data_IF_117359368163
#
_entry.id   IF_117359368163
#
_cell.length_a   1.000
_cell.length_b   1.000
_cell.length_c   1.000
_cell.angle_alpha   90.00
_cell.angle_beta   90.00
_cell.angle_gamma   90.00
#
_symmetry.space_group_name_H-M   'P 1'
#
loop_
_entity.id
_entity.type
_entity.pdbx_description
1 polymer ?
#
# COMPACT_ATOMS: atom_id res chain seq x y z
N UNK A 1 17.09 12.98 -3.79
CA UNK A 1 15.16 12.84 -4.09
C UNK A 1 15.09 13.79 -3.51
N UNK A 2 14.61 14.93 -4.15
CA UNK A 2 13.13 15.92 -3.17
C UNK A 2 11.91 14.85 -3.19
N UNK A 3 11.72 14.84 -2.16
CA UNK A 3 9.71 14.50 -1.47
C UNK A 3 8.98 15.69 -2.58
N UNK A 4 8.56 15.54 -3.86
CA UNK A 4 7.10 16.10 -4.53
C UNK A 4 5.83 16.05 -2.80
N UNK A 5 5.55 17.55 -3.07
CA UNK A 5 4.48 17.77 -1.94
C UNK A 5 3.56 17.77 -2.60
N UNK A 6 3.44 17.68 -3.86
CA UNK A 6 2.15 17.37 -4.60
C UNK A 6 1.60 15.91 -4.77
N UNK A 7 1.84 14.99 -4.53
CA UNK A 7 2.21 13.49 -4.23
C UNK A 7 0.29 13.16 -3.60
N UNK A 8 -0.45 12.83 -4.43
CA UNK A 8 -1.79 12.18 -4.06
C UNK A 8 -1.67 10.79 -3.82
N UNK A 9 -1.84 10.55 -2.44
CA UNK A 9 -1.90 9.04 -1.98
C UNK A 9 -3.30 8.14 -3.21
N UNK A 10 -3.32 7.02 -3.65
CA UNK A 10 -4.18 6.39 -3.92
C UNK A 10 -4.08 5.02 -3.65
N UNK A 11 -5.18 5.09 -2.33
CA UNK A 11 -5.70 3.71 -1.50
C UNK A 11 -6.62 2.91 -1.88
N UNK A 12 -5.90 1.35 -2.70
CA UNK A 12 -6.21 0.26 -2.82
C UNK A 12 -7.38 -0.08 -1.26
N UNK A 13 -8.36 -0.79 -1.34
CA UNK A 13 -9.58 -1.02 -0.23
C UNK A 13 -8.77 -2.45 -0.06
N UNK A 14 -7.47 -2.61 0.57
CA UNK A 14 -7.04 -3.82 0.98
C UNK A 14 -6.73 -3.62 3.17
N UNK A 15 -7.76 -2.96 3.50
CA UNK A 15 -7.51 -2.38 4.87
C UNK A 15 -7.87 -3.75 6.00
N UNK A 16 -6.65 -4.01 6.62
CA UNK A 16 -6.91 -5.40 7.30
C UNK A 16 -6.17 -4.81 8.88
N UNK A 17 -7.00 -5.35 9.72
CA UNK A 17 -6.40 -4.84 11.05
C UNK A 17 -5.26 -6.26 11.41
N UNK A 18 -4.21 -5.82 12.09
CA UNK A 18 -2.60 -6.12 12.25
C UNK A 18 -2.78 -6.23 14.14
N UNK A 19 -2.69 -7.49 14.62
CA UNK A 19 -1.82 -7.56 15.80
C UNK A 19 -0.84 -7.68 16.00
N UNK A 20 0.44 -7.26 16.33
CA UNK A 20 1.98 -7.29 16.31
C UNK A 20 2.04 -7.54 18.17
N UNK A 21 3.04 -8.20 18.20
CA UNK A 21 3.49 -7.84 19.71
C UNK A 21 4.02 -6.77 20.21
N UNK A 22 4.18 -5.57 19.04
CA UNK A 22 4.35 -4.63 19.80
C UNK A 22 3.30 -3.55 19.97
N UNK A 23 2.39 -4.05 19.52
CA UNK A 23 0.69 -3.21 19.41
C UNK A 23 -0.08 -3.45 18.14
N UNK A 24 -1.43 -2.66 17.94
CA UNK A 24 -2.05 -2.69 17.26
C UNK A 24 -1.65 -2.07 16.01
N UNK A 25 -2.60 -2.15 14.90
CA UNK A 25 -1.59 -1.55 13.59
C UNK A 25 -3.14 -1.79 12.56
N UNK A 26 -3.03 -1.17 11.38
CA UNK A 26 -4.22 -1.33 10.02
C UNK A 26 -2.67 -1.56 9.11
N UNK A 27 -3.25 -1.96 7.90
CA UNK A 27 -2.28 -2.11 6.93
C UNK A 27 -2.99 -1.77 5.96
N UNK A 28 -2.36 -1.68 4.14
CA UNK A 28 -2.98 -1.10 3.16
C UNK A 28 -2.15 -1.02 2.15
N UNK A 29 -2.72 -1.16 1.12
CA UNK A 29 -2.05 -0.96 -0.15
C UNK A 29 -2.19 0.10 -0.68
N UNK A 30 -0.82 1.63 -0.82
CA UNK A 30 -0.74 2.61 -2.07
C UNK A 30 -0.21 2.98 -3.19
N UNK A 31 -0.75 3.34 -4.05
CA UNK A 31 -0.11 3.81 -4.83
C UNK A 31 -0.22 5.47 -4.82
N UNK A 32 1.36 6.25 -4.82
CA UNK A 32 1.41 7.72 -4.91
C UNK A 32 1.56 7.66 -6.15
N UNK A 33 0.76 9.32 -6.72
CA UNK A 33 0.79 9.61 -7.84
C UNK A 33 1.03 10.84 -7.82
N UNK A 34 2.59 11.87 -8.79
CA UNK A 34 2.06 13.28 -8.58
C UNK A 34 1.58 14.35 -9.69
N UNK A 35 -0.15 13.15 -10.40
CA UNK A 35 -0.26 13.99 -11.11
C UNK A 35 -2.10 13.29 -10.93
N UNK A 36 -3.18 14.08 -11.53
CA UNK A 36 -4.41 14.31 -11.71
C UNK A 36 -4.55 13.03 -12.52
N UNK A 37 -3.79 11.95 -13.03
CA UNK A 37 -4.15 10.93 -13.72
C UNK A 37 -4.93 10.00 -13.01
N UNK A 38 -5.78 9.43 -12.97
CA UNK A 38 -6.21 8.19 -12.07
C UNK A 38 -5.63 6.81 -12.85
N UNK A 39 -4.14 6.49 -12.49
CA UNK A 39 -3.85 5.04 -13.19
C UNK A 39 -4.49 4.19 -12.20
N UNK A 40 -4.32 2.87 -13.11
CA UNK A 40 -4.35 1.40 -12.11
C UNK A 40 -3.37 1.05 -11.67
N UNK A 41 -3.37 0.14 -10.53
CA UNK A 41 -2.39 -0.09 -10.17
C UNK A 41 -1.09 -0.85 -11.27
N UNK A 42 0.16 -0.11 -10.86
CA UNK A 42 1.18 -0.72 -11.11
C UNK A 42 2.34 -0.73 -10.48
N UNK A 43 3.59 -1.58 -10.82
CA UNK A 43 4.44 -1.48 -10.66
C UNK A 43 5.81 -0.19 -9.98
N UNK A 44 5.39 0.68 -10.50
CA UNK A 44 5.98 2.11 -10.45
C UNK A 44 6.33 3.02 -9.19
N UNK A 45 4.56 2.73 -8.41
CA UNK A 45 4.71 3.54 -7.44
C UNK A 45 3.87 2.87 -6.34
N UNK A 46 4.02 1.32 -6.04
CA UNK A 46 2.83 0.84 -5.40
C UNK A 46 3.59 0.71 -4.03
N UNK A 47 3.24 0.48 -2.91
CA UNK A 47 3.37 0.65 -1.70
C UNK A 47 2.27 -0.33 -0.64
N UNK A 48 3.05 -1.33 0.27
CA UNK A 48 2.38 -1.90 1.12
C UNK A 48 2.42 -0.67 2.70
N UNK A 49 1.83 -0.22 3.35
CA UNK A 49 2.02 0.32 4.32
C UNK A 49 1.26 -0.25 5.76
N UNK A 50 1.86 0.08 7.14
CA UNK A 50 1.63 -0.40 8.40
C UNK A 50 1.71 0.36 9.03
N UNK A 51 0.33 0.86 9.51
CA UNK A 51 0.40 2.10 10.66
C UNK A 51 -0.45 2.03 11.77
N UNK A 52 0.22 1.89 12.83
CA UNK A 52 0.15 1.23 14.48
C UNK A 52 0.42 1.92 15.65
N UNK A 53 -0.27 1.36 16.64
CA UNK A 53 0.26 2.40 17.86
C UNK A 53 0.38 1.28 18.98
N UNK A 54 1.81 1.69 19.92
CA UNK A 54 2.01 0.63 20.83
C UNK A 54 1.03 0.36 21.76
N UNK A 55 1.43 -0.65 22.71
CA UNK A 55 0.16 -1.17 23.44
C UNK A 55 0.17 -0.03 24.70
N UNK A 56 1.37 0.71 24.72
CA UNK A 56 1.13 1.52 26.28
C UNK A 56 1.09 3.14 25.70
N UNK A 57 0.82 2.69 24.29
CA UNK A 57 -0.16 3.97 23.52
C UNK A 57 1.14 5.22 23.47
N UNK A 58 2.53 4.82 23.77
CA UNK A 58 3.77 6.11 23.71
C UNK A 58 3.97 6.28 22.35
N UNK A 59 3.99 5.37 21.69
CA UNK A 59 4.74 5.58 20.15
C UNK A 59 4.03 4.81 19.48
N UNK A 60 3.85 5.36 17.80
CA UNK A 60 3.21 5.57 17.04
C UNK A 60 4.66 5.11 15.61
N UNK A 61 4.07 3.63 15.70
CA UNK A 61 4.81 3.03 14.17
C UNK A 61 3.92 2.70 13.08
N UNK A 62 5.01 3.69 11.68
CA UNK A 62 4.77 3.58 10.59
C UNK A 62 5.71 3.10 9.58
N UNK A 63 5.71 1.85 8.99
CA UNK A 63 6.23 1.22 7.97
C UNK A 63 6.02 0.92 6.69
N UNK A 64 6.54 1.60 5.58
CA UNK A 64 6.08 1.69 4.49
C UNK A 64 7.35 0.54 3.51
N UNK A 65 6.68 -0.16 2.32
CA UNK A 65 7.61 -1.38 1.49
C UNK A 65 7.29 -1.03 0.51
N UNK A 66 8.23 -0.95 -0.70
CA UNK A 66 7.87 -1.11 -2.20
C UNK A 66 7.46 -2.26 -2.28
N UNK A 67 6.54 -2.40 -3.10
CA UNK A 67 5.93 -3.94 -3.25
C UNK A 67 5.78 -3.99 -4.92
N UNK A 68 6.21 -5.03 -5.78
CA UNK A 68 5.29 -5.39 -6.74
C UNK A 68 4.61 -6.35 -6.67
N UNK A 69 3.74 -7.00 -8.10
CA UNK A 69 3.12 -7.98 -8.49
C UNK A 69 3.50 -8.57 -10.22
N UNK A 70 4.16 -9.59 -9.90
CA UNK A 70 4.15 -10.18 -11.39
C UNK A 70 3.51 -9.77 -12.76
N UNK A 71 1.98 -9.61 -11.96
CA UNK A 71 1.38 -9.64 -13.38
C UNK A 71 0.78 -8.16 -13.89
N UNK A 72 1.58 -7.12 -13.06
CA UNK A 72 1.35 -5.88 -13.17
C UNK A 72 2.09 -5.33 -13.80
N UNK A 73 2.19 -4.20 -15.33
CA UNK A 73 2.91 -3.42 -15.58
C UNK A 73 3.77 -2.85 -14.94
N UNK A 74 5.05 -2.52 -14.97
CA UNK A 74 5.65 -1.07 -14.50
C UNK A 74 5.23 0.08 -15.36
N UNK A 75 5.27 1.20 -14.68
CA UNK A 75 4.51 2.33 -14.84
C UNK A 75 5.34 2.95 -16.20
N UNK A 76 4.75 3.88 -17.24
CA UNK A 76 5.11 3.82 -18.44
C UNK A 76 3.47 3.89 -19.43
N UNK A 77 3.82 4.37 -20.80
CA UNK A 77 2.93 4.36 -21.82
C UNK A 77 1.45 3.48 -21.59
N UNK A 78 1.98 2.14 -21.19
CA UNK A 78 1.03 1.04 -21.12
C UNK A 78 -0.19 0.82 -20.11
N UNK A 79 0.23 1.75 -18.72
CA UNK A 79 -0.56 1.58 -17.94
C UNK A 79 -1.53 2.40 -17.82
N UNK A 80 -2.95 2.10 -17.99
CA UNK A 80 -4.36 2.23 -18.00
C UNK A 80 -4.62 3.77 -17.35
N UNK A 81 -5.38 4.92 -17.78
CA UNK A 81 -5.53 5.45 -16.86
C UNK A 81 -7.00 5.20 -16.65
N UNK A 82 -7.38 6.22 -16.25
CA UNK A 82 -9.16 6.85 -16.05
C UNK A 82 -9.21 7.95 -16.16
N UNK A 83 -9.31 8.52 -16.81
CA UNK A 83 -9.65 10.48 -17.17
C UNK A 83 -10.55 10.96 -15.89
N UNK A 84 -11.69 10.16 -15.82
CA UNK A 84 -12.65 10.83 -14.72
C UNK A 84 -12.17 10.88 -13.38
N UNK A 85 -12.65 11.89 -12.96
CA UNK A 85 -11.66 12.76 -11.54
C UNK A 85 -12.78 11.80 -10.54
N UNK A 86 -13.19 10.77 -10.39
CA UNK A 86 -13.70 9.98 -9.10
C UNK A 86 -13.78 8.79 -8.75
N UNK A 87 -13.04 8.67 -7.74
CA UNK A 87 -12.66 7.91 -6.63
C UNK A 87 -14.30 7.50 -6.14
N UNK A 88 -15.25 7.25 -7.03
CA UNK A 88 -16.36 6.70 -6.52
C UNK A 88 -16.92 5.47 -6.18
N UNK A 89 -17.55 5.19 -5.37
CA UNK A 89 -18.23 3.61 -5.29
C UNK A 89 -18.07 3.03 -6.89
N UNK A 90 -18.74 3.39 -7.79
CA UNK A 90 -19.37 2.84 -9.04
C UNK A 90 -18.25 3.48 -10.48
N UNK A 91 -16.85 3.52 -10.14
CA UNK A 91 -15.96 4.05 -11.05
C UNK A 91 -15.33 2.82 -11.81
N UNK A 92 -15.60 3.19 -13.01
CA UNK A 92 -14.92 1.82 -13.86
C UNK A 92 -13.16 1.11 -13.51
N UNK A 93 -12.68 2.13 -12.77
CA UNK A 93 -11.38 1.94 -12.62
C UNK A 93 -11.54 0.63 -11.05
N UNK A 94 -12.24 0.15 -10.46
CA UNK A 94 -12.59 -0.46 -9.53
C UNK A 94 -12.63 -1.87 -9.67
N UNK A 95 -13.72 -1.78 -11.27
CA UNK A 95 -14.00 -2.92 -12.27
C UNK A 95 -12.33 -3.47 -13.47
N UNK A 96 -11.81 -2.47 -12.72
CA UNK A 96 -10.29 -3.14 -13.68
C UNK A 96 -9.82 -3.95 -13.57
N UNK A 97 -9.09 -5.04 -14.23
CA UNK A 97 -8.32 -6.27 -14.13
C UNK A 97 -7.19 -6.07 -12.87
N UNK A 98 -6.23 -5.05 -13.13
CA UNK A 98 -5.19 -4.80 -12.20
C UNK A 98 -5.53 -4.38 -11.01
N UNK A 99 -6.92 -3.53 -10.74
CA UNK A 99 -7.27 -3.21 -9.59
C UNK A 99 -7.51 -4.34 -8.66
N UNK A 100 -9.10 -5.19 -9.57
CA UNK A 100 -8.86 -6.58 -8.74
C UNK A 100 -8.19 -7.26 -8.35
N UNK A 101 -7.12 -7.16 -9.56
CA UNK A 101 -5.56 -7.85 -9.05
C UNK A 101 -5.20 -7.69 -7.61
N UNK A 102 -5.07 -6.34 -7.22
CA UNK A 102 -4.60 -6.23 -6.22
C UNK A 102 -5.68 -6.24 -4.49
N UNK A 103 -7.17 -5.89 -5.09
CA UNK A 103 -7.69 -6.33 -3.97
C UNK A 103 -7.79 -7.71 -3.71
N UNK A 104 -7.57 -8.40 -4.14
CA UNK A 104 -7.85 -9.95 -4.14
C UNK A 104 -6.84 -10.91 -4.05
N UNK A 105 -5.90 -10.80 -4.86
CA UNK A 105 -4.81 -11.91 -5.07
C UNK A 105 -4.51 -12.10 -3.73
N UNK A 106 -3.58 -13.08 -3.00
CA UNK A 106 -3.06 -13.78 -1.92
C UNK A 106 -1.62 -12.72 -1.62
N UNK A 107 -1.68 -12.57 -0.57
CA UNK A 107 -0.79 -11.75 0.27
C UNK A 107 0.69 -12.59 -0.38
N UNK A 108 1.20 -13.29 -0.54
CA UNK A 108 2.37 -14.29 -1.40
C UNK A 108 2.76 -13.98 -2.82
N UNK A 109 1.49 -13.48 -3.53
CA UNK A 109 1.61 -13.14 -4.59
C UNK A 109 2.50 -11.53 -4.94
N UNK A 110 2.54 -10.70 -4.10
CA UNK A 110 3.72 -9.66 -4.04
C UNK A 110 4.82 -9.84 -3.87
N UNK A 111 5.97 -9.11 -4.24
CA UNK A 111 6.95 -9.11 -4.22
C UNK A 111 7.75 -7.73 -3.73
N UNK A 112 8.54 -7.54 -2.28
CA UNK A 112 8.77 -8.91 -1.22
C UNK A 112 7.06 -9.38 -0.56
N UNK A 113 6.99 -10.68 -0.35
CA UNK A 113 5.62 -11.27 0.09
C UNK A 113 5.30 -9.97 1.12
N UNK A 114 3.40 -9.95 1.40
CA UNK A 114 2.84 -8.87 2.14
C UNK A 114 2.90 -9.63 3.86
N UNK A 115 3.35 -11.16 3.76
CA UNK A 115 3.63 -11.70 5.03
C UNK A 115 4.79 -11.77 5.95
N UNK A 116 5.67 -11.93 4.83
CA UNK A 116 7.53 -11.91 4.73
C UNK A 116 7.80 -10.11 5.58
N UNK A 117 6.84 -9.05 4.67
CA UNK A 117 6.95 -8.21 5.75
C UNK A 117 6.34 -8.10 7.04
N UNK A 118 4.82 -8.81 7.34
CA UNK A 118 4.59 -8.59 8.26
C UNK A 118 5.31 -9.61 9.64
N UNK A 119 6.01 -10.74 8.83
CA UNK A 119 7.00 -11.47 10.01
C UNK A 119 7.82 -10.68 10.37
N UNK A 120 8.80 -9.53 9.49
CA UNK A 120 9.46 -8.81 9.60
C UNK A 120 9.12 -7.76 11.23
N UNK A 121 7.98 -7.31 11.00
CA UNK A 121 7.32 -6.07 11.65
C UNK A 121 6.98 -6.66 13.15
N UNK A 122 6.98 -8.05 13.27
CA UNK A 122 6.70 -8.67 14.12
C UNK A 122 7.93 -8.95 15.52
N UNK A 123 8.76 -8.80 14.23
CA UNK A 123 10.57 -8.79 15.46
C UNK A 123 10.56 -7.49 16.12
N UNK A 124 9.79 -6.45 15.61
CA UNK A 124 10.16 -4.86 16.49
C UNK A 124 9.81 -4.77 17.39
N UNK A 125 10.87 -4.36 18.46
CA UNK A 125 10.74 -3.75 19.88
C UNK A 125 10.98 -1.99 20.11
N UNK A 126 9.58 -1.95 19.97
CA UNK A 126 9.93 0.17 20.01
C UNK A 126 9.91 0.48 21.41
N UNK A 127 11.36 0.99 21.47
CA UNK A 127 11.17 1.50 22.89
C UNK A 127 11.83 0.80 23.92
N UNK A 128 12.69 0.07 23.78
CA UNK A 128 14.16 -0.26 25.02
C UNK A 128 15.16 0.57 24.88
N UNK A 129 14.96 1.75 25.64
CA UNK A 129 16.04 2.75 25.68
C UNK A 129 16.62 1.74 26.96
N UNK A 130 18.20 1.63 26.51
CA UNK A 130 19.20 1.31 27.48
C UNK A 130 19.42 2.61 28.54
#
# INVERSE_FOLDING_TARGET
MGYNINSSPRIYPRFTRKSFPWGDAVSFIVQYQNDNTNYVPNNGMMSYEVQGVTHDHRYTVRARFGITHPRLDEFGPKVRDYSDDTFKPDSPMRRDRDYVLVERCPDTAFQPSLEDIDAMLQTLKPGVSR
#
